data_IF_381217910133
#
_entry.id   IF_381217910133
#
_cell.length_a   1.000
_cell.length_b   1.000
_cell.length_c   1.000
_cell.angle_alpha   90.00
_cell.angle_beta   90.00
_cell.angle_gamma   90.00
#
_symmetry.space_group_name_H-M   'P 1'
#
loop_
_entity.id
_entity.type
_entity.pdbx_description
1 polymer ?
#
# COMPACT_ATOMS: atom_id res chain seq x y z
N UNK A 1 16.94 10.76 -9.74
CA UNK A 1 17.70 10.40 -8.49
C UNK A 1 16.17 10.69 -7.56
N UNK A 2 16.02 9.70 -6.96
CA UNK A 2 14.77 10.10 -6.02
C UNK A 2 15.29 10.77 -4.78
N UNK A 3 14.69 11.84 -3.93
CA UNK A 3 14.68 12.56 -2.70
C UNK A 3 15.29 11.53 -1.11
N UNK A 4 14.70 10.41 -1.52
CA UNK A 4 14.71 9.08 -0.72
C UNK A 4 16.32 8.29 -0.83
N UNK A 5 17.25 8.20 -1.98
CA UNK A 5 18.40 8.32 -2.28
C UNK A 5 19.78 8.87 -1.73
N UNK A 6 19.29 10.01 -1.47
CA UNK A 6 20.47 11.04 -1.29
C UNK A 6 21.06 10.56 0.13
N UNK A 7 20.74 10.36 0.99
CA UNK A 7 21.53 9.94 2.34
C UNK A 7 22.12 8.97 1.97
N UNK A 8 22.22 8.11 0.94
CA UNK A 8 22.85 6.44 0.95
C UNK A 8 23.91 7.39 0.02
N UNK A 9 23.82 8.33 -0.96
CA UNK A 9 24.76 8.86 -1.99
C UNK A 9 25.70 9.54 -1.10
N UNK A 10 25.25 10.03 -0.37
CA UNK A 10 25.84 11.22 1.02
C UNK A 10 26.91 10.75 1.32
N UNK A 11 26.45 9.41 1.83
CA UNK A 11 26.92 8.49 2.62
C UNK A 11 28.18 7.11 1.95
N UNK A 12 27.76 7.43 1.06
CA UNK A 12 28.71 6.45 0.27
C UNK A 12 30.17 7.46 -0.92
N UNK A 13 29.90 8.76 -0.65
CA UNK A 13 30.60 9.86 -1.20
C UNK A 13 31.79 10.22 -0.24
N UNK A 14 31.23 10.29 0.94
CA UNK A 14 31.93 10.89 2.29
C UNK A 14 32.64 9.43 3.33
N UNK A 15 31.61 8.47 3.27
CA UNK A 15 32.21 7.16 4.48
C UNK A 15 32.87 6.24 3.86
N UNK A 16 33.99 5.78 4.27
CA UNK A 16 34.51 4.42 3.92
C UNK A 16 34.07 3.19 4.08
N UNK A 17 33.12 3.30 5.06
CA UNK A 17 32.33 1.70 5.85
C UNK A 17 31.22 1.79 4.11
N UNK A 18 30.52 2.70 4.02
CA UNK A 18 29.87 2.86 2.91
C UNK A 18 30.12 2.18 2.02
N UNK A 19 31.70 2.73 1.22
CA UNK A 19 32.10 2.13 -0.08
C UNK A 19 32.67 1.28 -0.04
N UNK A 20 32.70 0.11 1.47
CA UNK A 20 33.40 -1.13 1.67
C UNK A 20 32.04 -2.27 1.16
N UNK A 21 31.11 -1.59 1.64
CA UNK A 21 29.81 -2.24 2.00
C UNK A 21 29.04 -2.39 0.98
N UNK A 22 29.53 -1.48 -0.40
CA UNK A 22 29.14 -1.30 -1.60
C UNK A 22 30.12 -2.21 -2.52
N UNK A 23 31.19 -2.35 -2.27
CA UNK A 23 32.53 -2.97 -3.22
C UNK A 23 32.55 -4.66 -2.77
N UNK A 24 32.11 -4.98 -1.49
CA UNK A 24 31.26 -6.16 -0.86
C UNK A 24 29.99 -6.81 -1.72
N UNK A 25 29.45 -6.05 -2.18
CA UNK A 25 28.35 -6.42 -3.60
C UNK A 25 28.92 -6.94 -4.39
N UNK A 26 29.54 -5.43 -4.98
CA UNK A 26 29.99 -6.01 -6.41
C UNK A 26 31.01 -6.89 -7.02
N UNK A 27 32.36 -7.25 -5.81
CA UNK A 27 32.75 -8.17 -5.38
C UNK A 27 32.37 -9.66 -5.50
N UNK A 28 30.61 -10.00 -5.16
CA UNK A 28 29.80 -10.75 -5.44
C UNK A 28 29.12 -10.87 -6.49
N UNK A 29 28.78 -10.09 -7.45
CA UNK A 29 28.27 -9.93 -8.53
C UNK A 29 29.32 -9.73 -9.88
N UNK A 30 30.91 -9.60 -9.58
CA UNK A 30 32.03 -10.04 -10.52
C UNK A 30 32.65 -11.45 -10.19
N UNK A 31 32.46 -12.14 -9.26
CA UNK A 31 32.20 -13.92 -9.27
C UNK A 31 31.02 -14.48 -9.56
N UNK A 32 30.06 -14.08 -10.00
CA UNK A 32 29.08 -14.98 -10.42
C UNK A 32 28.34 -14.86 -11.76
N UNK A 33 29.39 -14.32 -12.91
CA UNK A 33 28.86 -14.14 -14.16
C UNK A 33 27.90 -15.45 -14.43
N UNK A 34 26.89 -15.76 -15.13
CA UNK A 34 25.74 -16.51 -15.35
C UNK A 34 25.34 -17.57 -14.99
N UNK A 35 25.19 -17.29 -13.21
CA UNK A 35 24.71 -18.37 -12.21
C UNK A 35 23.84 -17.45 -10.69
N UNK A 36 22.73 -18.01 -11.00
CA UNK A 36 21.77 -17.65 -9.64
C UNK A 36 22.88 -17.02 -8.64
N UNK A 37 22.89 -16.02 -8.32
CA UNK A 37 23.73 -15.44 -6.81
C UNK A 37 22.96 -14.64 -5.59
N UNK A 38 23.12 -15.68 -4.61
CA UNK A 38 22.27 -15.01 -2.94
C UNK A 38 22.82 -13.96 -2.99
N UNK A 39 22.89 -12.60 -2.96
CA UNK A 39 23.82 -11.59 -2.54
C UNK A 39 23.64 -11.60 -0.85
N UNK A 40 24.74 -11.38 -0.37
CA UNK A 40 24.55 -11.24 1.22
C UNK A 40 25.22 -9.60 1.34
N UNK A 41 24.18 -9.12 1.29
CA UNK A 41 23.81 -7.62 2.00
C UNK A 41 24.23 -7.47 3.28
N UNK A 42 24.76 -6.19 3.70
CA UNK A 42 25.41 -5.59 5.18
C UNK A 42 24.74 -4.43 5.21
N UNK A 43 24.60 -3.94 6.21
CA UNK A 43 24.41 -3.12 6.55
C UNK A 43 25.55 -1.39 5.90
N UNK A 44 24.42 -0.56 5.19
CA UNK A 44 25.31 0.17 4.99
C UNK A 44 25.71 1.46 5.48
N UNK A 45 25.56 1.88 6.75
CA UNK A 45 26.28 2.59 7.49
C UNK A 45 25.99 2.24 9.32
N UNK A 46 27.00 2.55 10.09
CA UNK A 46 27.21 2.21 11.07
C UNK A 46 26.30 2.85 12.05
N UNK A 47 25.82 2.40 13.47
CA UNK A 47 24.84 2.78 14.10
C UNK A 47 23.75 1.91 14.63
N UNK A 48 23.00 2.27 15.20
CA UNK A 48 21.31 1.66 15.85
C UNK A 48 20.60 1.96 14.28
N UNK A 49 20.11 1.05 14.07
CA UNK A 49 18.87 0.75 12.95
C UNK A 49 17.85 0.10 13.20
N UNK A 50 16.60 1.05 12.74
CA UNK A 50 14.83 0.25 12.56
C UNK A 50 14.93 -0.34 11.23
N UNK A 51 14.62 -1.70 11.45
CA UNK A 51 14.32 -2.61 10.14
C UNK A 51 12.79 -3.24 10.39
N UNK A 52 11.98 -2.53 9.28
CA UNK A 52 10.09 -3.19 9.60
C UNK A 52 10.80 -4.31 8.26
N UNK A 53 10.12 -5.84 8.76
CA UNK A 53 10.04 -6.56 8.19
C UNK A 53 8.80 -7.63 8.03
N UNK A 54 8.74 -8.21 7.46
CA UNK A 54 7.48 -8.93 7.50
C UNK A 54 7.89 -10.84 6.92
N UNK A 55 6.98 -11.54 7.85
CA UNK A 55 7.75 -12.62 8.45
C UNK A 55 6.60 -13.46 9.13
N UNK A 56 7.27 -14.43 10.18
CA UNK A 56 6.47 -15.51 10.85
C UNK A 56 7.22 -15.69 12.30
N UNK A 57 6.27 -15.60 12.88
CA UNK A 57 6.61 -16.08 14.78
C UNK A 57 7.51 -16.91 14.34
N UNK A 58 8.38 -17.87 15.53
CA UNK A 58 8.80 -18.93 15.51
C UNK A 58 7.99 -19.64 16.70
N UNK A 59 8.08 -20.92 16.57
CA UNK A 59 7.01 -21.68 17.64
C UNK A 59 7.44 -21.52 18.97
N UNK A 60 8.72 -20.44 19.42
CA UNK A 60 9.24 -20.15 20.97
C UNK A 60 8.54 -19.31 21.18
N UNK A 61 7.39 -18.66 20.09
CA UNK A 61 7.34 -16.80 20.52
C UNK A 61 8.16 -15.84 20.82
N UNK A 62 9.06 -15.81 20.78
CA UNK A 62 10.42 -15.67 21.22
C UNK A 62 11.34 -15.09 20.38
N UNK A 63 11.39 -15.11 19.13
CA UNK A 63 11.65 -15.65 17.92
C UNK A 63 11.00 -15.44 16.82
N UNK A 64 11.48 -13.91 15.75
CA UNK A 64 10.71 -13.85 14.71
C UNK A 64 11.50 -13.92 13.59
N UNK A 65 10.96 -14.70 12.03
CA UNK A 65 12.21 -15.09 11.19
C UNK A 65 11.60 -14.01 10.40
N UNK A 66 12.15 -12.82 9.93
CA UNK A 66 11.88 -11.80 8.78
C UNK A 66 12.51 -12.31 7.67
N UNK A 67 11.35 -12.93 6.46
CA UNK A 67 11.83 -12.93 5.28
C UNK A 67 11.75 -11.82 4.07
N UNK A 68 11.15 -10.42 4.42
CA UNK A 68 11.14 -9.49 3.46
C UNK A 68 11.36 -8.29 4.53
N UNK A 69 12.28 -7.83 3.81
CA UNK A 69 12.28 -6.40 4.53
C UNK A 69 11.59 -5.35 3.65
N UNK A 70 10.88 -4.75 4.47
CA UNK A 70 10.13 -3.77 3.37
C UNK A 70 9.92 -2.17 4.68
N UNK A 71 11.05 -1.91 5.05
CA UNK A 71 11.27 -0.60 5.58
C UNK A 71 12.90 -0.30 6.25
N UNK A 72 13.15 0.68 6.12
CA UNK A 72 14.45 0.76 7.57
C UNK A 72 14.55 2.38 7.61
N UNK A 73 15.13 2.69 8.74
CA UNK A 73 15.69 3.91 9.32
C UNK A 73 16.80 4.12 8.46
N UNK A 74 16.77 5.34 8.36
CA UNK A 74 18.09 6.43 7.91
C UNK A 74 18.85 6.46 9.02
N UNK A 75 20.46 7.00 8.89
CA UNK A 75 21.75 7.33 10.17
C UNK A 75 21.11 8.63 10.71
N UNK A 76 20.78 8.65 12.25
CA UNK A 76 20.62 9.46 12.99
C UNK A 76 21.67 10.50 12.92
N UNK A 77 20.78 11.96 13.04
CA UNK A 77 21.82 13.29 13.58
C UNK A 77 22.39 13.79 11.93
N UNK A 78 22.07 13.30 11.19
CA UNK A 78 22.90 13.79 9.58
C UNK A 78 21.50 14.74 9.63
N UNK A 79 22.08 15.91 8.92
CA UNK A 79 21.35 17.13 7.90
C UNK A 79 21.89 16.66 5.86
N UNK A 80 21.39 15.96 5.79
CA UNK A 80 21.64 16.11 3.58
C UNK A 80 21.34 16.88 2.97
N UNK A 81 22.03 17.86 2.61
CA UNK A 81 21.68 18.76 1.85
C UNK A 81 21.69 18.43 0.27
N UNK A 82 20.85 18.36 -0.48
CA UNK A 82 20.63 17.90 -1.84
C UNK A 82 20.82 18.59 -2.74
N UNK A 83 21.18 18.78 -4.00
CA UNK A 83 21.22 20.16 -4.75
C UNK A 83 20.43 18.99 -6.12
N UNK A 84 19.38 19.73 -6.41
CA UNK A 84 19.02 18.67 -8.27
C UNK A 84 19.83 19.69 -9.16
N UNK A 85 20.48 19.05 -10.20
CA UNK A 85 20.62 19.83 -11.46
C UNK A 85 18.90 20.43 -12.04
N UNK A 86 18.21 20.32 -12.21
CA UNK A 86 16.95 21.16 -12.57
C UNK A 86 15.93 20.85 -11.70
N UNK A 87 15.98 21.85 -10.66
CA UNK A 87 15.15 22.07 -9.74
C UNK A 87 13.76 23.20 -10.24
N UNK A 88 12.84 22.95 -9.71
CA UNK A 88 11.71 24.02 -9.77
C UNK A 88 11.68 24.89 -8.27
N UNK A 89 12.94 24.21 -7.35
CA UNK A 89 12.50 24.77 -6.17
C UNK A 89 13.64 26.50 -6.45
N UNK A 90 13.11 27.12 -6.55
CA UNK A 90 13.72 28.40 -7.31
C UNK A 90 13.12 29.57 -6.38
N UNK A 91 13.66 31.02 -6.08
CA UNK A 91 13.34 32.40 -5.46
C UNK A 91 12.65 32.87 -7.15
N UNK A 92 13.22 32.72 -8.16
CA UNK A 92 12.72 33.70 -8.90
C UNK A 92 12.98 32.40 -10.70
N UNK A 93 11.97 32.96 -11.58
CA UNK A 93 11.68 31.90 -12.73
C UNK A 93 12.79 32.44 -13.78
N UNK A 94 13.16 31.54 -14.55
CA UNK A 94 13.98 31.64 -15.75
C UNK A 94 13.36 33.27 -16.27
N UNK A 95 14.66 33.37 -17.00
CA UNK A 95 14.15 34.96 -17.85
C UNK A 95 13.36 34.06 -19.46
N UNK A 96 12.38 35.02 -19.45
CA UNK A 96 12.20 35.11 -21.21
C UNK A 96 13.24 34.93 -21.85
N UNK A 97 13.38 33.59 -22.54
CA UNK A 97 14.66 33.29 -23.76
C UNK A 97 15.64 32.38 -23.39
N UNK A 98 15.62 31.74 -21.78
CA UNK A 98 16.41 31.21 -21.67
C UNK A 98 15.89 29.50 -22.13
N UNK A 99 17.18 28.58 -21.41
CA UNK A 99 17.51 27.37 -22.79
C UNK A 99 16.14 26.36 -22.19
N UNK A 100 15.67 25.88 -22.83
CA UNK A 100 14.55 24.79 -22.59
C UNK A 100 15.37 23.71 -21.97
N UNK A 101 14.58 23.22 -20.70
CA UNK A 101 15.01 21.98 -19.74
C UNK A 101 13.94 21.06 -20.33
N UNK A 102 14.23 19.66 -20.25
CA UNK A 102 13.09 18.40 -21.07
C UNK A 102 12.28 19.11 -23.14
N UNK A 103 13.02 19.80 -23.56
CA UNK A 103 12.15 20.08 -24.63
C UNK A 103 12.41 18.57 -25.20
N UNK A 104 11.43 18.19 -26.01
CA UNK A 104 11.00 17.25 -27.00
C UNK A 104 11.08 15.72 -26.09
N UNK A 105 11.14 15.88 -24.56
CA UNK A 105 11.16 14.59 -23.74
C UNK A 105 9.75 14.11 -23.76
N UNK A 106 9.58 12.49 -24.11
CA UNK A 106 8.89 11.96 -23.98
C UNK A 106 7.81 11.65 -22.59
N UNK A 107 6.78 11.88 -22.69
CA UNK A 107 5.98 11.89 -21.56
C UNK A 107 6.27 10.42 -20.52
N UNK A 108 6.06 10.65 -19.22
CA UNK A 108 5.71 9.23 -18.41
C UNK A 108 4.83 8.67 -18.70
N UNK A 109 4.88 7.21 -18.85
CA UNK A 109 4.15 6.56 -19.14
C UNK A 109 4.37 5.30 -17.73
N UNK A 110 3.16 5.23 -17.35
CA UNK A 110 2.58 3.89 -16.22
C UNK A 110 2.71 2.93 -17.02
N UNK A 111 3.40 1.60 -16.04
CA UNK A 111 2.81 0.42 -16.58
C UNK A 111 1.49 0.31 -17.05
N UNK A 112 1.16 -0.49 -17.68
CA UNK A 112 0.11 -1.46 -17.35
C UNK A 112 -0.08 -2.61 -17.35
N UNK A 113 -0.73 -3.22 -16.49
CA UNK A 113 -0.98 -4.63 -15.90
C UNK A 113 -0.99 -5.70 -17.50
N UNK A 114 -1.29 -5.44 -18.71
CA UNK A 114 -0.70 -6.31 -19.76
C UNK A 114 0.04 -6.02 -20.72
N UNK A 115 0.90 -4.68 -20.16
CA UNK A 115 2.10 -4.76 -21.21
C UNK A 115 3.20 -5.19 -21.17
N UNK A 116 3.60 -6.26 -22.06
CA UNK A 116 4.72 -6.95 -21.89
C UNK A 116 6.12 -5.95 -22.39
N UNK A 117 7.18 -6.18 -21.58
CA UNK A 117 8.21 -5.41 -21.71
C UNK A 117 9.73 -5.69 -21.25
N UNK A 118 10.86 -5.90 -21.71
CA UNK A 118 11.98 -6.23 -21.73
C UNK A 118 13.29 -5.56 -20.89
N UNK A 119 13.35 -6.05 -20.00
CA UNK A 119 14.73 -5.66 -19.50
C UNK A 119 15.87 -5.73 -19.93
N UNK A 120 16.39 -4.66 -20.30
CA UNK A 120 17.92 -4.62 -20.79
C UNK A 120 18.94 -3.54 -20.54
N UNK A 121 19.81 -4.09 -19.34
CA UNK A 121 21.00 -3.57 -18.96
C UNK A 121 22.34 -3.39 -19.88
N UNK A 122 22.30 -3.99 -20.70
CA UNK A 122 23.70 -4.02 -21.33
C UNK A 122 23.22 -2.34 -22.62
N UNK A 123 22.62 -1.77 -22.40
CA UNK A 123 22.62 -0.55 -23.66
C UNK A 123 21.79 0.73 -22.34
N UNK A 124 22.34 2.46 -22.97
CA UNK A 124 21.58 3.22 -22.16
C UNK A 124 20.64 3.70 -23.12
N UNK A 125 19.90 4.34 -22.36
CA UNK A 125 18.42 4.82 -22.89
C UNK A 125 18.92 6.16 -23.85
N UNK A 126 18.16 6.10 -24.83
CA UNK A 126 18.34 7.50 -25.94
C UNK A 126 18.11 8.98 -25.38
N UNK A 127 18.56 9.87 -26.09
CA UNK A 127 18.38 11.01 -25.08
C UNK A 127 17.25 11.33 -26.25
N UNK A 128 15.86 11.96 -24.95
CA UNK A 128 14.46 12.05 -25.54
C UNK A 128 13.83 10.42 -25.27
N UNK A 129 14.45 9.14 -24.73
CA UNK A 129 13.42 7.91 -24.45
C UNK A 129 11.80 8.22 -23.90
N UNK A 130 11.33 7.35 -24.12
CA UNK A 130 10.36 7.09 -23.08
C UNK A 130 10.31 6.51 -21.82
N UNK A 131 10.03 7.07 -20.66
CA UNK A 131 10.11 6.61 -19.44
C UNK A 131 8.74 5.58 -18.85
N UNK A 132 8.99 4.47 -19.02
CA UNK A 132 8.15 3.40 -18.16
C UNK A 132 8.23 3.78 -16.73
N UNK A 133 7.28 3.88 -16.35
CA UNK A 133 7.10 3.85 -14.63
C UNK A 133 6.49 2.19 -14.48
N UNK A 134 7.43 1.59 -13.14
CA UNK A 134 6.61 0.08 -12.84
C UNK A 134 6.85 0.07 -11.34
N UNK A 135 5.37 -0.02 -11.09
CA UNK A 135 5.14 -0.12 -9.29
C UNK A 135 6.44 -0.98 -9.17
N UNK A 136 6.41 -0.68 -7.85
CA UNK A 136 6.89 -1.22 -6.60
C UNK A 136 6.34 -1.85 -5.39
N UNK A 137 6.93 -2.79 -4.54
CA UNK A 137 6.18 -2.49 -3.11
C UNK A 137 6.39 -1.72 -2.42
N UNK A 138 6.00 -1.25 -1.27
CA UNK A 138 6.25 -0.19 -0.39
C UNK A 138 7.19 -0.57 0.29
N UNK A 139 8.25 0.64 0.03
CA UNK A 139 9.46 0.32 0.96
C UNK A 139 9.13 1.81 2.01
N UNK A 140 9.64 1.25 2.97
CA UNK A 140 9.06 2.40 3.90
C UNK A 140 10.65 2.87 4.59
N UNK A 141 10.77 4.35 4.83
CA UNK A 141 11.65 4.86 5.46
C UNK A 141 11.07 5.22 6.44
N UNK A 142 11.65 4.17 8.01
CA UNK A 142 11.27 4.67 9.45
C UNK A 142 12.09 5.90 10.23
N UNK A 143 10.84 6.84 10.67
CA UNK A 143 11.19 7.56 11.22
C UNK A 143 11.77 9.02 10.77
N UNK A 144 11.77 10.12 11.29
CA UNK A 144 12.62 11.32 10.87
C UNK A 144 14.07 11.37 10.98
N UNK A 145 14.92 10.61 11.84
CA UNK A 145 16.20 10.85 12.07
C UNK A 145 17.09 11.42 10.92
N UNK A 146 17.33 11.54 10.18
CA UNK A 146 17.53 11.70 8.89
C UNK A 146 16.91 13.05 7.76
N UNK A 147 17.71 14.58 7.89
CA UNK A 147 16.75 15.62 8.21
C UNK A 147 17.03 15.97 6.14
N UNK A 148 16.24 15.47 5.54
CA UNK A 148 16.74 15.65 4.30
C UNK A 148 16.30 17.05 2.84
N UNK A 149 17.00 18.13 2.85
CA UNK A 149 17.04 19.37 2.87
C UNK A 149 16.99 19.55 1.72
N UNK A 150 16.20 19.60 0.20
CA UNK A 150 16.33 20.39 -0.85
C UNK A 150 17.15 21.59 -0.82
N UNK A 151 18.18 21.56 -1.81
CA UNK A 151 18.73 23.15 -1.71
C UNK A 151 17.98 23.82 -2.91
N UNK A 152 17.52 25.17 -2.30
CA UNK A 152 16.94 26.34 -2.78
C UNK A 152 17.69 27.32 -3.86
N UNK A 153 17.57 27.13 -5.23
CA UNK A 153 18.19 28.73 -5.79
C UNK A 153 18.02 29.70 -5.49
N UNK A 154 18.68 30.54 -6.43
CA UNK A 154 17.77 32.00 -6.40
C UNK A 154 17.39 31.88 -7.70
N UNK A 155 17.74 31.61 -8.58
CA UNK A 155 17.16 31.50 -9.96
C UNK A 155 17.19 30.30 -11.17
N UNK A 156 16.31 30.24 -11.38
CA UNK A 156 15.91 29.07 -12.34
C UNK A 156 16.83 29.02 -13.77
N UNK A 157 17.97 28.08 -14.12
CA UNK A 157 18.56 28.53 -15.24
C UNK A 157 17.75 27.95 -16.63
N UNK A 158 16.76 27.69 -16.28
CA UNK A 158 15.95 26.85 -17.96
C UNK A 158 14.54 26.72 -17.57
N UNK A 159 13.42 27.16 -18.82
CA UNK A 159 12.39 27.09 -19.23
C UNK A 159 11.68 25.76 -19.33
N UNK A 160 10.42 25.15 -18.76
CA UNK A 160 9.86 24.46 -18.77
C UNK A 160 9.96 23.78 -20.25
N UNK A 161 10.55 22.95 -21.21
CA UNK A 161 10.16 22.82 -22.36
C UNK A 161 8.87 21.86 -22.77
N UNK A 162 8.52 21.71 -24.50
CA UNK A 162 7.51 20.81 -25.05
C UNK A 162 7.48 19.43 -24.56
N UNK A 163 6.40 18.56 -23.79
CA UNK A 163 6.78 17.16 -24.08
C UNK A 163 5.86 16.62 -25.38
N UNK A 164 6.82 15.29 -25.64
CA UNK A 164 6.12 15.02 -26.91
C UNK A 164 4.96 13.59 -26.39
N UNK A 165 4.13 13.16 -26.53
CA UNK A 165 3.17 12.42 -26.00
C UNK A 165 3.20 10.86 -27.14
N UNK A 166 4.19 10.67 -28.41
CA UNK A 166 4.29 9.77 -28.67
C UNK A 166 5.33 8.35 -29.23
N UNK A 167 6.53 8.77 -27.94
CA UNK A 167 7.91 7.44 -28.10
C UNK A 167 7.34 6.03 -27.23
N UNK A 168 7.13 5.16 -27.60
CA UNK A 168 6.93 4.16 -27.10
C UNK A 168 8.44 2.96 -27.52
N UNK A 169 8.94 2.25 -26.53
CA UNK A 169 10.21 1.18 -26.35
C UNK A 169 9.38 -0.03 -25.92
N UNK A 170 9.98 -1.19 -26.47
CA UNK A 170 9.53 -2.51 -25.99
C UNK A 170 10.64 -2.75 -25.17
N UNK A 171 12.07 -2.43 -25.03
CA UNK A 171 12.31 -2.38 -23.89
C UNK A 171 13.51 -1.27 -22.76
N UNK A 172 13.41 -2.00 -22.21
CA UNK A 172 14.18 -0.23 -20.96
C UNK A 172 15.09 -1.01 -20.09
N UNK A 173 15.60 0.11 -19.61
CA UNK A 173 16.82 0.18 -18.85
C UNK A 173 16.86 1.16 -17.50
N UNK A 174 17.42 0.86 -16.83
CA UNK A 174 17.78 1.83 -15.36
C UNK A 174 19.13 2.39 -15.42
N UNK A 175 19.56 1.91 -16.26
CA UNK A 175 21.11 3.45 -16.59
C UNK A 175 20.92 4.63 -16.76
N UNK A 176 21.84 5.42 -16.49
CA UNK A 176 21.54 6.79 -17.05
C UNK A 176 21.60 7.26 -18.42
N UNK A 177 21.09 8.23 -18.82
CA UNK A 177 20.77 8.10 -20.10
C UNK A 177 22.06 8.90 -20.83
N UNK A 178 22.90 8.08 -21.37
CA UNK A 178 24.02 8.92 -22.21
C UNK A 178 23.43 7.96 -23.50
N UNK A 179 23.62 9.19 -24.66
CA UNK A 179 23.56 9.18 -25.88
C UNK A 179 24.09 8.47 -26.82
N UNK A 180 23.49 7.01 -27.21
CA UNK A 180 23.58 7.10 -28.82
C UNK A 180 22.23 6.18 -29.32
N UNK A 181 21.43 6.72 -30.37
CA UNK A 181 20.01 6.26 -30.98
C UNK A 181 20.03 4.63 -30.75
N UNK A 182 19.84 4.16 -29.55
CA UNK A 182 19.53 2.78 -29.58
C UNK A 182 17.94 2.73 -28.81
N UNK A 183 16.83 2.10 -29.65
CA UNK A 183 14.90 1.55 -29.48
C UNK A 183 15.16 1.52 -28.20
N UNK A 184 15.45 1.76 -27.13
CA UNK A 184 15.43 1.59 -25.36
C UNK A 184 14.87 2.82 -24.61
N UNK A 185 13.71 2.59 -24.22
CA UNK A 185 13.39 3.51 -22.66
C UNK A 185 14.00 3.35 -21.64
N UNK A 186 13.81 4.66 -20.75
CA UNK A 186 14.22 4.39 -19.62
C UNK A 186 12.81 4.08 -18.51
N UNK A 187 13.86 2.82 -17.72
CA UNK A 187 12.75 2.52 -16.54
C UNK A 187 12.59 3.46 -15.24
N UNK A 188 11.77 3.88 -14.53
CA UNK A 188 11.87 3.90 -13.24
C UNK A 188 10.68 3.53 -12.64
N UNK A 189 11.25 3.15 -11.27
CA UNK A 189 10.60 3.01 -10.12
C UNK A 189 9.72 3.78 -9.60
N UNK A 190 8.18 3.90 -9.43
CA UNK A 190 6.77 4.93 -9.04
C UNK A 190 6.98 3.92 -7.47
N UNK A 191 6.71 4.82 -6.12
CA UNK A 191 6.69 4.48 -5.20
C UNK A 191 5.30 5.58 -5.07
N UNK A 192 4.69 6.04 -6.22
CA UNK A 192 3.72 6.93 -5.77
C UNK A 192 2.35 6.34 -5.35
N UNK A 193 2.21 5.21 -5.77
CA UNK A 193 1.60 4.08 -4.74
C UNK A 193 1.92 4.34 -3.60
N UNK A 194 1.57 4.89 -2.64
CA UNK A 194 1.41 5.29 -1.03
C UNK A 194 0.40 4.02 -1.38
N UNK A 195 1.21 2.49 -0.95
CA UNK A 195 -0.74 1.70 -0.72
C UNK A 195 -1.43 2.28 0.19
N UNK A 196 -2.37 2.36 -0.73
CA UNK A 196 -3.38 3.53 0.02
C UNK A 196 -3.84 3.30 1.10
N UNK A 197 -2.59 3.34 2.71
CA UNK A 197 -3.53 2.91 3.58
C UNK A 197 -4.72 3.50 4.19
N UNK A 198 -5.60 2.82 3.97
CA UNK A 198 -7.22 2.97 4.61
C UNK A 198 -7.54 2.87 5.88
N UNK A 199 -6.94 4.35 6.32
CA UNK A 199 -7.42 4.77 7.35
C UNK A 199 -8.71 4.60 7.63
N UNK A 200 -8.95 3.50 9.10
CA UNK A 200 -10.39 3.88 9.30
C UNK A 200 -11.16 5.35 10.39
N UNK A 201 -12.46 5.28 9.48
CA UNK A 201 -12.60 6.66 10.13
C UNK A 201 -12.94 6.66 11.25
N UNK A 202 -13.34 7.89 12.08
CA UNK A 202 -13.01 8.38 13.09
C UNK A 202 -14.48 8.32 13.81
N UNK A 203 -15.16 7.88 12.93
CA UNK A 203 -16.78 7.40 13.44
C UNK A 203 -17.97 6.74 12.15
N UNK A 204 -18.70 6.08 12.92
CA UNK A 204 -19.92 5.43 12.18
C UNK A 204 -19.43 3.90 12.05
N UNK A 205 -20.14 2.90 11.54
CA UNK A 205 -20.79 1.49 11.88
C UNK A 205 -18.74 0.89 12.17
N UNK A 206 -17.65 0.91 11.81
CA UNK A 206 -16.66 0.15 11.35
C UNK A 206 -16.10 0.77 12.83
N UNK A 207 -15.97 1.71 13.00
CA UNK A 207 -15.14 2.30 14.25
C UNK A 207 -16.48 1.83 15.44
N UNK A 208 -17.37 2.27 15.61
CA UNK A 208 -18.43 1.53 16.78
C UNK A 208 -18.12 0.45 16.64
N UNK A 209 -18.30 -0.62 15.90
CA UNK A 209 -17.76 -2.24 16.16
C UNK A 209 -16.22 -2.67 16.60
N UNK A 210 -15.16 -1.83 16.16
CA UNK A 210 -13.77 -2.16 16.55
C UNK A 210 -13.94 -1.47 18.38
N UNK A 211 -14.52 -0.38 18.78
CA UNK A 211 -14.88 0.22 19.52
C UNK A 211 -15.58 -0.99 21.02
N UNK A 212 -16.51 -1.37 20.27
CA UNK A 212 -17.21 -2.42 20.61
C UNK A 212 -16.47 -3.79 21.18
N UNK A 213 -15.42 -4.35 20.28
CA UNK A 213 -14.49 -5.59 20.65
C UNK A 213 -13.71 -4.91 21.69
N UNK A 214 -12.86 -3.69 21.80
CA UNK A 214 -11.97 -3.06 22.34
C UNK A 214 -12.54 -3.04 24.47
N UNK A 215 -13.92 -2.73 23.97
CA UNK A 215 -14.77 -2.71 25.29
C UNK A 215 -14.57 -3.84 25.73
N UNK A 216 -15.48 -4.95 24.70
CA UNK A 216 -15.54 -6.38 25.42
C UNK A 216 -14.33 -6.93 25.83
N UNK A 217 -12.87 -6.91 25.28
CA UNK A 217 -11.62 -6.59 25.81
C UNK A 217 -11.47 -6.55 27.11
N UNK A 218 -11.93 -5.11 27.37
CA UNK A 218 -11.23 -4.77 28.53
C UNK A 218 -12.32 -5.12 29.60
N UNK A 219 -13.30 -5.90 29.58
CA UNK A 219 -14.27 -6.08 30.43
C UNK A 219 -14.54 -7.87 30.31
N UNK A 220 -13.85 -8.28 29.58
CA UNK A 220 -13.72 -9.65 29.42
C UNK A 220 -12.83 -10.33 29.29
N UNK A 221 -11.62 -9.80 29.87
CA UNK A 221 -9.99 -10.09 29.66
C UNK A 221 -9.54 -11.62 30.22
N UNK A 222 -10.39 -12.35 31.15
CA UNK A 222 -10.32 -13.91 31.38
C UNK A 222 -10.36 -14.57 30.14
N UNK A 223 -11.48 -14.06 29.48
CA UNK A 223 -11.93 -14.86 28.28
C UNK A 223 -11.15 -14.46 27.26
N UNK A 224 -11.07 -13.28 26.71
CA UNK A 224 -10.62 -13.17 25.46
C UNK A 224 -8.85 -12.60 25.47
N UNK A 225 -7.71 -13.31 24.89
CA UNK A 225 -6.67 -13.52 24.81
C UNK A 225 -6.23 -12.51 23.85
N UNK A 226 -6.28 -11.84 23.19
CA UNK A 226 -6.46 -11.17 21.87
C UNK A 226 -7.31 -10.59 20.83
N UNK A 227 -7.16 -9.35 20.55
CA UNK A 227 -7.30 -8.45 19.75
C UNK A 227 -6.87 -7.71 18.65
N UNK A 228 -6.50 -8.70 17.49
CA UNK A 228 -6.50 -7.33 15.94
C UNK A 228 -6.81 -7.76 15.24
N UNK A 229 -6.58 -6.48 13.85
CA UNK A 229 -6.89 -6.40 12.86
C UNK A 229 -5.83 -7.01 11.81
N UNK A 230 -5.98 -6.96 10.32
CA UNK A 230 -5.49 -7.99 9.62
C UNK A 230 -5.51 -6.94 8.19
N UNK A 231 -4.43 -6.96 8.01
CA UNK A 231 -4.37 -6.47 6.10
C UNK A 231 -3.01 -7.24 5.12
N UNK A 232 -3.63 -7.65 4.03
CA UNK A 232 -2.48 -8.61 3.13
C UNK A 232 -1.19 -7.76 3.46
N UNK A 233 -1.12 -6.70 3.13
CA UNK A 233 0.21 -5.92 3.56
C UNK A 233 0.93 -6.37 4.82
N UNK A 234 0.24 -5.73 6.12
CA UNK A 234 0.88 -5.73 7.55
C UNK A 234 0.27 -6.81 8.37
N UNK A 235 -0.44 -8.12 7.50
CA UNK A 235 -0.55 -9.19 8.23
C UNK A 235 -1.18 -9.00 9.85
N UNK A 236 -1.17 -9.41 10.55
CA UNK A 236 -2.12 -9.53 12.17
C UNK A 236 -1.82 -8.49 12.65
N UNK A 237 -2.01 -7.15 12.88
CA UNK A 237 -1.37 -6.27 14.23
C UNK A 237 -2.44 -5.87 15.14
N UNK A 238 -1.65 -5.62 16.28
CA UNK A 238 -2.38 -5.19 17.81
C UNK A 238 -2.29 -3.62 17.80
N UNK A 239 -2.06 -2.78 16.81
CA UNK A 239 -2.10 -1.72 16.82
C UNK A 239 -3.31 -0.57 17.63
N UNK A 240 -3.14 0.27 17.85
CA UNK A 240 -4.11 1.08 18.58
C UNK A 240 -5.26 1.61 17.23
N UNK A 241 -4.65 2.23 16.15
CA UNK A 241 -5.75 2.30 15.06
C UNK A 241 -5.66 1.51 14.44
N UNK A 242 -6.79 0.54 13.80
CA UNK A 242 -6.80 -0.31 12.26
C UNK A 242 -6.75 0.29 11.04
N UNK A 243 -6.16 -0.15 10.43
CA UNK A 243 -6.16 0.02 8.81
C UNK A 243 -6.92 -1.31 8.05
N UNK A 244 -7.28 -0.61 6.84
CA UNK A 244 -8.40 -1.48 6.18
C UNK A 244 -7.60 -2.01 5.06
N UNK A 245 -8.54 -3.24 5.10
CA UNK A 245 -8.15 -3.90 3.65
C UNK A 245 -8.84 -2.92 2.49
N UNK A 246 -8.16 -2.60 1.59
CA UNK A 246 -8.42 -1.73 0.20
C UNK A 246 -9.63 -2.62 -1.19
N UNK A 247 -10.88 -2.40 -1.02
CA UNK A 247 -11.40 -3.27 -2.58
C UNK A 247 -10.74 -2.56 -3.57
N UNK A 248 -10.31 -3.55 -4.45
CA UNK A 248 -9.44 -2.81 -5.78
C UNK A 248 -10.59 -2.63 -6.41
N UNK A 249 -10.19 -1.55 -7.75
CA UNK A 249 -10.62 -1.04 -8.48
C UNK A 249 -10.79 -2.12 -9.54
N UNK A 250 -11.89 -1.89 -10.71
CA UNK A 250 -12.46 -2.95 -12.09
C UNK A 250 -11.49 -2.77 -12.58
N UNK A 251 -10.77 -3.58 -13.32
CA UNK A 251 -9.05 -3.60 -14.49
C UNK A 251 -10.23 -3.36 -15.34
N UNK A 252 -9.63 -2.65 -16.74
CA UNK A 252 -10.59 -2.24 -18.11
C UNK A 252 -10.75 -3.69 -18.67
N UNK A 253 -9.82 -4.94 -18.59
CA UNK A 253 -10.69 -6.19 -19.22
C UNK A 253 -11.41 -6.69 -18.00
N UNK A 254 -11.71 -6.67 -17.04
CA UNK A 254 -12.59 -6.84 -16.18
C UNK A 254 -14.48 -6.22 -16.06
N UNK A 255 -13.79 -5.16 -17.02
CA UNK A 255 -15.30 -4.17 -17.38
C UNK A 255 -15.58 -4.82 -18.83
N UNK A 256 -15.17 -5.33 -19.70
CA UNK A 256 -15.56 -6.44 -20.94
C UNK A 256 -15.50 -7.52 -20.73
N UNK A 257 -15.69 -8.18 -19.80
CA UNK A 257 -15.91 -9.77 -19.54
C UNK A 257 -17.20 -10.70 -20.24
N UNK A 258 -17.23 -10.76 -21.15
CA UNK A 258 -18.33 -11.68 -21.36
C UNK A 258 -19.84 -10.89 -21.80
N UNK A 259 -20.17 -10.36 -22.59
CA UNK A 259 -21.43 -9.97 -23.60
C UNK A 259 -22.17 -9.96 -22.56
N UNK A 260 -22.02 -9.16 -21.42
CA UNK A 260 -22.96 -8.49 -20.29
C UNK A 260 -22.20 -7.40 -20.00
N UNK A 261 -21.90 -5.98 -20.01
CA UNK A 261 -21.28 -4.96 -19.58
C UNK A 261 -21.55 -4.94 -18.05
N UNK A 262 -20.43 -4.78 -16.88
CA UNK A 262 -21.18 -4.52 -15.71
C UNK A 262 -21.60 -3.26 -15.47
N UNK A 263 -22.83 -3.27 -14.76
CA UNK A 263 -23.33 -2.25 -14.52
C UNK A 263 -22.94 -0.88 -14.12
N UNK A 264 -23.01 0.26 -14.66
CA UNK A 264 -21.96 1.29 -14.06
C UNK A 264 -22.26 1.45 -12.29
N UNK A 265 -23.39 1.11 -11.84
CA UNK A 265 -23.67 0.86 -10.20
C UNK A 265 -22.63 -0.02 -9.12
N UNK A 266 -22.15 -1.00 -10.46
CA UNK A 266 -20.97 -1.96 -9.89
C UNK A 266 -20.17 -1.28 -10.11
N UNK A 267 -19.59 -0.94 -11.06
CA UNK A 267 -18.11 -0.10 -11.05
C UNK A 267 -17.65 1.09 -10.30
N UNK A 268 -19.27 1.80 -9.65
CA UNK A 268 -18.50 2.83 -9.36
C UNK A 268 -18.88 2.06 -7.48
N UNK A 269 -19.16 1.15 -7.27
CA UNK A 269 -19.56 0.74 -6.12
C UNK A 269 -18.58 1.18 -5.07
N UNK A 270 -16.87 0.75 -5.48
CA UNK A 270 -16.12 0.37 -4.79
C UNK A 270 -15.24 2.05 -4.50
N UNK A 271 -16.09 3.22 -4.74
CA UNK A 271 -15.58 4.36 -4.43
C UNK A 271 -16.38 4.95 -3.25
N UNK A 272 -16.11 5.51 -2.57
CA UNK A 272 -16.72 6.54 -1.37
C UNK A 272 -16.68 7.84 -2.03
N UNK A 273 -16.03 8.23 -2.69
CA UNK A 273 -16.28 9.25 -3.67
C UNK A 273 -16.62 8.91 -5.26
N UNK A 274 -17.98 8.66 -5.64
CA UNK A 274 -18.79 8.45 -6.91
C UNK A 274 -17.88 9.06 -7.90
N UNK A 275 -17.99 10.66 -7.71
CA UNK A 275 -17.86 11.81 -8.78
C UNK A 275 -16.31 12.18 -8.87
N UNK A 276 -15.29 12.25 -7.79
CA UNK A 276 -13.99 12.36 -8.40
C UNK A 276 -13.53 11.16 -8.12
N UNK A 277 -13.91 9.78 -8.16
CA UNK A 277 -13.34 8.26 -8.11
C UNK A 277 -12.07 8.45 -7.10
N UNK A 278 -11.51 9.16 -6.67
CA UNK A 278 -10.35 9.50 -5.65
C UNK A 278 -10.39 8.87 -4.38
N UNK A 279 -11.07 8.04 -3.60
CA UNK A 279 -11.57 7.70 -2.68
C UNK A 279 -12.05 6.26 -2.83
N UNK A 280 -10.91 4.74 -2.18
CA UNK A 280 -11.70 3.84 -2.67
C UNK A 280 -12.37 3.50 -1.35
N UNK A 281 -12.91 2.45 -0.87
CA UNK A 281 -13.85 2.18 0.19
C UNK A 281 -12.74 0.73 0.34
N UNK A 282 -12.81 0.65 1.73
CA UNK A 282 -11.97 -0.68 2.45
C UNK A 282 -13.11 -0.95 3.54
N UNK A 283 -12.57 -2.65 3.77
CA UNK A 283 -13.49 -3.05 4.64
C UNK A 283 -12.41 -3.02 6.01
N UNK A 284 -12.75 -3.29 7.69
CA UNK A 284 -11.82 -3.72 8.85
C UNK A 284 -11.84 -5.61 8.47
N UNK A 285 -10.87 -6.25 8.61
CA UNK A 285 -10.98 -7.49 9.16
C UNK A 285 -10.31 -7.57 10.57
N UNK A 286 -10.72 -7.63 12.03
CA UNK A 286 -10.61 -7.85 12.75
C UNK A 286 -10.80 -9.69 13.64
N UNK A 287 -9.61 -9.77 14.31
CA UNK A 287 -8.97 -10.96 14.82
C UNK A 287 -9.33 -10.88 15.91
N UNK A 288 -10.39 -11.75 16.88
CA UNK A 288 -10.31 -12.06 18.22
C UNK A 288 -10.47 -13.55 18.72
N UNK A 289 -9.52 -13.93 19.62
CA UNK A 289 -8.93 -15.05 20.23
C UNK A 289 -10.34 -15.78 21.53
N UNK A 290 -11.03 -16.31 21.48
CA UNK A 290 -11.73 -16.09 23.08
C UNK A 290 -11.72 -17.51 23.24
N UNK A 291 -11.69 -17.86 24.55
CA UNK A 291 -11.42 -19.37 24.88
C UNK A 291 -10.91 -20.31 24.20
N UNK A 292 -9.68 -19.88 23.47
CA UNK A 292 -8.44 -21.11 22.34
C UNK A 292 -10.14 -20.92 21.18
N UNK A 293 -10.51 -20.22 20.79
CA UNK A 293 -11.29 -20.12 19.30
C UNK A 293 -11.15 -18.98 18.71
N UNK A 294 -10.39 -18.74 17.29
CA UNK A 294 -10.08 -17.61 16.41
C UNK A 294 -11.58 -17.49 15.55
N UNK A 295 -12.10 -16.24 16.20
CA UNK A 295 -12.91 -15.69 15.19
C UNK A 295 -12.35 -14.32 14.96
N UNK A 296 -13.12 -14.09 13.41
CA UNK A 296 -13.00 -12.81 12.40
C UNK A 296 -14.19 -12.04 12.20
N UNK A 297 -13.88 -10.56 12.23
CA UNK A 297 -14.73 -9.82 11.40
C UNK A 297 -14.67 -9.21 10.15
N UNK A 298 -15.58 -8.88 9.72
CA UNK A 298 -15.33 -8.16 8.53
C UNK A 298 -16.34 -6.93 8.17
N UNK A 299 -15.78 -5.98 8.61
CA UNK A 299 -16.55 -4.34 8.25
C UNK A 299 -16.60 -3.52 7.25
N UNK A 300 -17.22 -3.16 6.24
CA UNK A 300 -17.02 -2.38 5.36
C UNK A 300 -17.62 -1.17 5.77
N UNK A 301 -17.09 -0.11 4.84
CA UNK A 301 -16.92 1.14 4.85
C UNK A 301 -18.23 1.52 4.26
N UNK A 302 -18.80 2.56 4.75
CA UNK A 302 -20.05 2.88 4.28
C UNK A 302 -19.41 4.60 3.44
N UNK A 303 -20.45 5.09 2.93
CA UNK A 303 -20.59 6.67 1.79
C UNK A 303 -21.25 7.25 3.53
N UNK A 304 -20.14 8.44 4.19
CA UNK A 304 -21.32 9.53 5.11
C UNK A 304 -21.05 10.75 3.96
N UNK A 305 -22.87 11.39 3.62
CA UNK A 305 -22.86 12.54 3.63
C UNK A 305 -22.72 13.87 4.61
N UNK A 306 -22.72 14.78 4.33
CA UNK A 306 -22.77 16.03 5.50
C UNK A 306 -23.38 16.91 4.58
N UNK A 307 -25.02 16.61 4.20
CA UNK A 307 -25.47 17.81 4.05
C UNK A 307 -27.23 17.54 4.49
N UNK A 308 -26.93 18.98 5.65
CA UNK A 308 -28.48 19.72 5.90
C UNK A 308 -29.07 19.75 4.76
N UNK A 309 -30.36 18.83 4.32
CA UNK A 309 -31.47 19.16 3.50
C UNK A 309 -31.63 18.24 2.52
N UNK A 310 -30.84 16.91 2.39
CA UNK A 310 -31.72 16.14 1.62
C UNK A 310 -31.58 15.26 1.81
N UNK A 311 -33.45 14.58 1.64
CA UNK A 311 -33.55 13.27 2.21
C UNK A 311 -32.61 11.78 2.32
N UNK A 312 -31.89 11.50 3.50
CA UNK A 312 -31.46 10.78 3.97
C UNK A 312 -30.55 9.50 2.95
N UNK A 313 -29.78 9.08 2.18
CA UNK A 313 -28.64 8.50 1.42
C UNK A 313 -28.10 7.55 2.35
N UNK A 314 -28.02 7.83 4.03
CA UNK A 314 -27.37 7.35 4.52
C UNK A 314 -28.53 6.52 5.12
N UNK A 315 -29.24 6.06 4.60
CA UNK A 315 -30.53 4.92 4.86
C UNK A 315 -30.06 3.63 3.63
N UNK A 316 -29.51 4.35 2.47
CA UNK A 316 -29.17 3.31 1.29
C UNK A 316 -28.22 2.16 1.58
N UNK A 317 -27.30 2.25 2.02
CA UNK A 317 -25.94 1.48 2.45
C UNK A 317 -26.31 0.57 3.87
N UNK A 318 -27.40 -0.22 3.89
CA UNK A 318 -27.37 -1.05 5.31
C UNK A 318 -27.07 -2.31 4.91
N UNK A 319 -25.63 -2.44 5.09
CA UNK A 319 -24.56 -2.96 4.65
C UNK A 319 -24.64 -4.28 6.23
N UNK A 320 -24.83 -5.36 6.23
CA UNK A 320 -24.48 -6.38 7.32
C UNK A 320 -23.11 -6.72 7.00
N UNK A 321 -22.79 -6.77 9.02
CA UNK A 321 -21.30 -7.29 9.46
C UNK A 321 -21.03 -9.01 8.80
N UNK A 322 -20.04 -9.55 8.73
CA UNK A 322 -19.55 -10.40 8.52
C UNK A 322 -18.74 -11.33 9.59
N UNK A 323 -19.37 -12.45 10.43
CA UNK A 323 -18.57 -13.14 11.54
C UNK A 323 -18.31 -14.23 11.12
N UNK A 324 -16.58 -14.60 11.11
CA UNK A 324 -16.61 -15.92 10.68
C UNK A 324 -15.16 -16.26 11.41
N UNK A 325 -15.35 -18.34 11.13
CA UNK A 325 -14.18 -19.09 11.33
C UNK A 325 -13.19 -19.32 10.37
N UNK A 326 -12.14 -19.98 10.38
CA UNK A 326 -11.32 -20.78 9.74
C UNK A 326 -11.15 -22.12 9.47
N UNK A 327 -11.05 -22.88 9.04
CA UNK A 327 -10.34 -24.49 8.90
C UNK A 327 -8.84 -24.10 9.27
N UNK A 328 -8.02 -23.21 8.53
CA UNK A 328 -6.83 -23.51 8.94
C UNK A 328 -6.90 -21.32 8.98
N UNK A 329 -5.90 -21.34 9.44
CA UNK A 329 -5.38 -20.16 9.50
C UNK A 329 -4.50 -19.47 8.52
N UNK A 330 -3.82 -20.24 8.29
CA UNK A 330 -2.79 -19.66 6.64
C UNK A 330 -4.24 -19.73 5.62
N UNK A 331 -5.47 -20.02 5.82
CA UNK A 331 -6.31 -19.25 4.08
C UNK A 331 -6.60 -17.71 4.29
N UNK A 332 -6.34 -17.28 5.25
CA UNK A 332 -6.98 -16.07 5.89
C UNK A 332 -6.40 -14.85 4.76
N UNK A 333 -5.19 -15.12 4.05
CA UNK A 333 -4.82 -14.26 2.92
C UNK A 333 -5.74 -14.73 1.65
N UNK A 334 -5.76 -15.95 1.26
CA UNK A 334 -6.90 -16.51 0.22
C UNK A 334 -8.34 -15.65 0.20
N UNK A 335 -9.12 -16.33 1.69
CA UNK A 335 -10.07 -15.82 2.40
C UNK A 335 -10.34 -13.93 1.75
N UNK A 336 -9.46 -13.43 2.45
CA UNK A 336 -9.66 -12.00 2.31
C UNK A 336 -9.55 -11.40 1.00
N UNK A 337 -8.32 -11.79 0.05
CA UNK A 337 -8.01 -11.52 -0.98
C UNK A 337 -9.79 -11.97 -1.67
N UNK A 338 -10.21 -13.45 -1.88
CA UNK A 338 -11.39 -13.32 -2.23
C UNK A 338 -12.85 -12.51 -1.69
N UNK A 339 -12.37 -12.32 -0.59
CA UNK A 339 -13.94 -10.90 0.06
C UNK A 339 -13.26 -9.44 -0.84
N UNK A 340 -12.55 -9.46 -0.62
CA UNK A 340 -12.24 -8.12 -1.22
C UNK A 340 -12.53 -8.02 -3.24
N UNK A 341 -11.87 -9.40 -3.82
CA UNK A 341 -12.32 -9.27 -5.16
C UNK A 341 -13.66 -9.52 -5.92
N UNK A 342 -14.56 -10.10 -4.83
CA UNK A 342 -15.95 -10.68 -4.61
C UNK A 342 -17.02 -9.49 -4.32
N UNK A 343 -16.59 -8.72 -3.30
CA UNK A 343 -17.85 -8.26 -2.14
C UNK A 343 -18.02 -6.68 -3.11
N UNK A 344 -17.58 -6.39 -3.93
CA UNK A 344 -17.49 -5.47 -5.11
C UNK A 344 -18.71 -5.72 -6.77
N UNK A 345 -18.47 -7.23 -6.79
CA UNK A 345 -19.20 -7.49 -7.70
C UNK A 345 -21.11 -7.81 -7.43
N UNK A 346 -20.80 -7.72 -5.73
CA UNK A 346 -22.27 -8.55 -4.93
C UNK A 346 -22.68 -6.77 -4.55
N UNK A 347 -21.99 -5.86 -5.14
CA UNK A 347 -22.17 -4.33 -4.40
C UNK A 347 -22.03 -4.56 -2.48
N UNK A 348 -21.08 -5.83 -1.94
CA UNK A 348 -21.00 -5.23 -0.37
C UNK A 348 -22.27 -6.11 0.36
N UNK A 349 -23.18 -6.79 -0.81
CA UNK A 349 -24.05 -8.18 -0.08
C UNK A 349 -23.56 -9.45 0.19
N UNK A 350 -22.12 -8.89 1.50
CA UNK A 350 -21.49 -9.85 1.81
C UNK A 350 -22.46 -11.49 2.15
N UNK A 351 -23.73 -11.45 2.10
CA UNK A 351 -24.28 -13.49 2.38
C UNK A 351 -24.81 -13.86 1.41
N UNK A 352 -24.33 -13.13 -0.54
CA UNK A 352 -23.82 -13.76 -1.11
C UNK A 352 -22.36 -14.76 -1.12
N UNK A 353 -21.73 -14.29 -0.58
CA UNK A 353 -19.91 -14.84 -0.57
C UNK A 353 -20.05 -15.34 0.56
N UNK A 354 -20.70 -15.70 1.65
CA UNK A 354 -20.41 -16.45 3.41
C UNK A 354 -20.54 -17.69 2.21
N UNK A 355 -21.27 -19.02 1.40
CA UNK A 355 -20.64 -19.99 1.39
C UNK A 355 -19.65 -20.63 0.54
N UNK A 356 -18.55 -19.15 0.18
CA UNK A 356 -17.19 -19.66 -0.37
C UNK A 356 -16.94 -19.55 0.75
N UNK A 357 -16.40 -19.36 1.78
CA UNK A 357 -15.83 -19.04 3.32
C UNK A 357 -15.28 -21.07 3.68
N UNK A 358 -13.94 -20.90 3.61
CA UNK A 358 -13.06 -22.27 3.83
C UNK A 358 -13.26 -22.85 5.08
N UNK A 359 -13.95 -21.51 6.17
CA UNK A 359 -14.85 -22.63 7.41
C UNK A 359 -16.27 -21.88 7.95
N UNK A 360 -16.99 -21.67 8.66
CA UNK A 360 -17.97 -20.78 8.94
C UNK A 360 -18.18 -19.62 8.79
N UNK A 361 -19.08 -18.95 8.06
CA UNK A 361 -19.10 -17.72 8.06
C UNK A 361 -20.93 -17.45 7.84
N UNK A 362 -21.13 -16.08 9.03
CA UNK A 362 -22.25 -15.87 9.49
C UNK A 362 -22.67 -14.53 8.87
N UNK A 363 -23.60 -13.96 8.80
CA UNK A 363 -24.14 -12.47 8.65
C UNK A 363 -24.94 -11.74 9.77
N UNK A 364 -24.40 -10.89 10.07
CA UNK A 364 -25.55 -9.76 11.10
C UNK A 364 -25.17 -8.51 10.80
N UNK A 365 -26.92 -8.28 11.58
CA UNK A 365 -27.39 -6.39 11.59
C UNK A 365 -26.92 -6.37 12.47
N UNK A 366 -26.94 -4.50 12.39
CA UNK A 366 -26.26 -3.42 13.51
C UNK A 366 -27.40 -2.83 13.89
N UNK A 367 -28.69 -4.02 14.56
CA UNK A 367 -29.52 -3.57 15.55
C UNK A 367 -29.23 -2.92 16.83
N UNK A 368 -29.79 -1.42 16.72
CA UNK A 368 -29.27 -0.62 17.97
C UNK A 368 -30.35 -1.58 19.04
N UNK A 369 -30.12 -2.00 19.97
CA UNK A 369 -30.28 -2.05 21.79
C UNK A 369 -30.36 -0.87 22.30
N UNK A 370 -31.93 -0.76 23.27
CA UNK A 370 -31.86 -0.41 24.20
C UNK A 370 -30.76 -0.34 25.59
N UNK A 371 -30.18 0.46 25.81
CA UNK A 371 -28.71 0.43 26.97
C UNK A 371 -27.87 -0.20 26.76
N UNK A 372 -27.31 0.11 25.45
CA UNK A 372 -25.89 -0.91 25.31
C UNK A 372 -24.68 0.15 25.54
N UNK A 373 -23.37 -0.51 26.50
CA UNK A 373 -22.59 0.32 27.28
C UNK A 373 -21.73 1.24 26.63
N UNK A 374 -21.72 0.77 24.88
CA UNK A 374 -21.16 1.05 23.88
C UNK A 374 -22.01 0.63 22.52
N UNK A 375 -21.56 1.66 21.59
CA UNK A 375 -22.62 1.34 20.53
C UNK A 375 -21.99 -0.22 19.57
N UNK A 376 -23.32 -0.63 18.90
CA UNK A 376 -22.95 -2.00 18.41
C UNK A 376 -22.71 -3.17 19.44
N UNK A 377 -22.42 -2.71 20.69
CA UNK A 377 -21.91 -4.28 21.47
C UNK A 377 -22.97 -4.84 21.07
N UNK A 378 -24.14 -5.17 21.64
CA UNK A 378 -25.60 -5.66 21.19
C UNK A 378 -25.13 -6.59 19.72
N UNK A 379 -24.62 -6.01 18.65
CA UNK A 379 -24.63 -6.64 17.63
C UNK A 379 -23.62 -7.37 17.34
N UNK A 380 -22.38 -6.95 18.32
CA UNK A 380 -20.96 -8.10 18.47
C UNK A 380 -21.40 -9.24 19.52
N UNK A 381 -22.02 -9.04 20.59
CA UNK A 381 -22.50 -10.76 20.69
C UNK A 381 -23.31 -11.04 20.28
N UNK A 382 -24.32 -10.69 19.51
CA UNK A 382 -25.21 -11.29 18.25
C UNK A 382 -24.31 -12.05 17.55
N UNK A 383 -23.08 -11.03 16.96
CA UNK A 383 -22.33 -12.10 15.88
C UNK A 383 -21.60 -13.19 16.18
N UNK A 384 -21.12 -12.71 18.16
CA UNK A 384 -20.60 -14.20 18.49
C UNK A 384 -21.11 -15.50 18.76
N UNK A 385 -22.76 -14.90 19.28
CA UNK A 385 -23.24 -16.10 19.10
C UNK A 385 -23.44 -17.41 17.76
N UNK A 386 -23.31 -16.31 17.12
CA UNK A 386 -23.73 -17.46 15.48
C UNK A 386 -22.57 -17.98 15.32
N UNK A 387 -21.45 -18.28 15.77
CA UNK A 387 -20.32 -18.77 15.77
C UNK A 387 -20.20 -19.63 17.43
N UNK A 388 -21.14 -19.53 17.71
CA UNK A 388 -20.94 -20.26 18.90
C UNK A 388 -20.33 -19.96 20.60
N UNK A 389 -20.13 -18.73 20.16
CA UNK A 389 -19.78 -17.90 21.55
C UNK A 389 -20.36 -17.11 22.22
N UNK A 390 -20.85 -17.55 24.10
CA UNK A 390 -21.89 -16.61 23.93
C UNK A 390 -20.81 -15.76 25.68
N UNK A 391 -21.37 -14.77 25.60
CA UNK A 391 -20.74 -13.84 27.09
C UNK A 391 -22.06 -13.74 28.40
#
# INVERSE_FOLDING_TARGET
MNNKDAPFISFFALDAFTQKAVDRIQRQLDGSEGCETYLKVAPWFKGKARIKVKGLWLSDNKSFLGLSVTGVSLPEGYTVNFDRDNSNLVDEKADDGSKKAWDNVSARKIKTPDEIFSVDNAFNPDSGASSLEVEMSVFEILGDSCVVVPLRKEKARYVTGSKNENKTHSSYTVNESFGESNDIGYMSSVNEYEAKTLYMESKGIVRDMWNAMIYLKENSSQRMTSLEWYTPENLLSNSREPELVAIPEFAQNETEMDNDKISRTVLNWPYLDVINKKDVRGFLISRMVIDNNTIYFMEIQRRIHNEEGMESVSEAEKFKGLVFTLNDEADIYKWVSLLAHEVRFVKGIVQKIVGKCPGTAMVYKHSPAQNEPVACYSALLNALSKVGITF
#
